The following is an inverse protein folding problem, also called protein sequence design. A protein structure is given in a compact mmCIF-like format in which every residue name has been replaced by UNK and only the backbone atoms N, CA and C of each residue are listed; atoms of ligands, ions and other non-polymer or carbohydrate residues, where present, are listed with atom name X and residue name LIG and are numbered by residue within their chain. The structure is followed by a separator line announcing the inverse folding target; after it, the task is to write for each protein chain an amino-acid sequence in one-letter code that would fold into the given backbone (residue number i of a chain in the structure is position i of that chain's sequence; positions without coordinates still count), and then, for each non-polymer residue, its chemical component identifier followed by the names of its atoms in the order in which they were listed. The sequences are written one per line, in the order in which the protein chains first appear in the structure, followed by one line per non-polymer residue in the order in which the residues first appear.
data_IF_819311872950
#
_entry.id   IF_819311872950
#
_cell.length_a   1.000
_cell.length_b   1.000
_cell.length_c   1.000
_cell.angle_alpha   90.00
_cell.angle_beta   90.00
_cell.angle_gamma   90.00
#
_symmetry.space_group_name_H-M   'P 1'
#
loop_
_entity.id
_entity.type
_entity.pdbx_description
1 polymer ?
#
# COMPACT_ATOMS: atom_id res chain seq x y z
N UNK A 1 -5.26 23.36 10.46
CA UNK A 1 -5.43 23.07 9.02
C UNK A 1 -6.05 21.95 9.15
N UNK A 2 -7.37 22.03 8.25
CA UNK A 2 -8.35 20.51 8.00
C UNK A 2 -7.30 20.12 7.00
N UNK A 3 -6.56 18.61 7.45
CA UNK A 3 -5.57 18.06 5.82
C UNK A 3 -6.87 17.69 5.39
N UNK A 4 -6.68 18.19 3.97
CA UNK A 4 -7.81 17.27 3.11
C UNK A 4 -7.29 16.04 2.54
N UNK A 5 -8.48 14.65 2.50
CA UNK A 5 -8.01 13.57 2.58
C UNK A 5 -6.98 13.34 1.26
N UNK A 6 -5.94 12.36 1.06
CA UNK A 6 -5.35 12.46 0.17
C UNK A 6 -6.00 11.27 -0.94
N UNK A 7 -6.88 10.88 -0.57
CA UNK A 7 -7.97 9.87 -1.36
C UNK A 7 -9.24 10.21 -1.52
N UNK A 8 -9.94 11.78 -1.05
CA UNK A 8 -10.48 12.35 -1.32
C UNK A 8 -11.21 11.94 -2.77
N UNK A 9 -10.69 11.71 -3.83
CA UNK A 9 -11.55 11.65 -5.04
C UNK A 9 -11.59 10.24 -5.68
N UNK A 10 -11.14 9.55 -4.46
CA UNK A 10 -10.82 8.00 -5.47
C UNK A 10 -9.85 7.53 -5.84
N UNK A 11 -8.64 8.55 -5.74
CA UNK A 11 -7.47 8.18 -5.84
C UNK A 11 -6.76 6.88 -5.59
N UNK A 12 -6.16 6.52 -6.90
CA UNK A 12 -5.23 5.25 -6.73
C UNK A 12 -3.78 5.62 -5.58
N UNK A 13 -4.38 4.83 -4.36
CA UNK A 13 -3.37 5.09 -3.41
C UNK A 13 -1.45 5.16 -3.83
N UNK A 14 -1.29 4.55 -4.57
CA UNK A 14 0.18 4.46 -5.54
C UNK A 14 0.32 6.09 -5.56
N UNK A 15 -0.76 6.71 -6.40
CA UNK A 15 -0.67 8.20 -6.88
C UNK A 15 -0.21 9.18 -5.89
N UNK A 16 -1.35 8.55 -4.70
CA UNK A 16 -1.44 9.59 -3.77
C UNK A 16 -0.32 9.60 -2.59
N UNK A 17 0.43 8.34 -2.78
CA UNK A 17 1.79 8.47 -2.10
C UNK A 17 2.99 9.25 -3.56
N UNK A 18 2.75 8.88 -4.31
CA UNK A 18 3.21 9.55 -4.80
C UNK A 18 3.45 11.27 -5.04
N UNK A 19 2.62 11.55 -5.09
CA UNK A 19 2.46 13.21 -4.42
C UNK A 19 2.54 13.98 -3.29
N UNK A 20 2.07 13.16 -2.41
CA UNK A 20 3.03 13.56 -1.25
C UNK A 20 4.36 13.27 -0.83
N UNK A 21 5.40 12.59 -1.65
CA UNK A 21 6.59 12.56 -1.68
C UNK A 21 6.66 13.33 -2.88
N UNK A 22 6.20 14.44 -3.45
CA UNK A 22 6.63 14.94 -4.16
C UNK A 22 6.89 14.85 -5.28
N UNK A 23 7.20 13.75 -6.13
CA UNK A 23 7.39 12.56 -7.13
C UNK A 23 6.54 12.28 -8.18
N UNK A 24 6.92 12.48 -9.56
CA UNK A 24 5.78 11.88 -10.09
C UNK A 24 5.87 9.91 -10.15
N UNK A 25 4.41 9.66 -10.23
CA UNK A 25 4.10 8.03 -10.18
C UNK A 25 4.57 7.65 -11.86
N UNK A 26 5.81 6.55 -11.73
CA UNK A 26 6.63 6.19 -12.85
C UNK A 26 5.98 4.68 -13.02
N UNK A 27 6.34 4.53 -14.30
CA UNK A 27 5.97 2.95 -14.64
C UNK A 27 6.80 2.38 -14.25
N UNK A 28 8.19 1.51 -14.51
CA UNK A 28 8.92 0.99 -14.36
C UNK A 28 9.27 -0.18 -15.05
N UNK A 29 10.25 -0.10 -16.40
CA UNK A 29 10.38 -1.45 -17.26
C UNK A 29 10.25 -2.95 -15.96
N UNK A 30 10.52 -3.76 -17.03
CA UNK A 30 10.55 -5.41 -16.79
C UNK A 30 12.05 -5.39 -16.23
N UNK A 31 12.25 -5.58 -15.10
CA UNK A 31 13.00 -6.23 -14.69
C UNK A 31 12.84 -7.51 -13.45
N UNK A 32 14.41 -8.34 -13.88
CA UNK A 32 14.67 -9.02 -12.65
C UNK A 32 15.10 -8.55 -11.66
N UNK A 33 14.35 -9.26 -10.32
CA UNK A 33 14.82 -8.77 -9.16
C UNK A 33 16.59 -8.77 -8.78
N UNK A 34 17.41 -9.62 -9.44
CA UNK A 34 18.96 -10.16 -9.43
C UNK A 34 19.52 -8.32 -11.01
N UNK A 35 18.60 -7.99 -11.57
CA UNK A 35 18.95 -6.91 -12.01
C UNK A 35 18.45 -5.33 -12.30
N UNK A 36 18.46 -5.36 -10.47
CA UNK A 36 17.23 -4.30 -9.95
C UNK A 36 18.53 -2.95 -9.93
N UNK A 37 18.50 -1.66 -10.29
CA UNK A 37 19.20 -0.58 -10.21
C UNK A 37 19.07 -0.38 -8.67
N UNK A 38 20.62 0.13 -8.42
CA UNK A 38 20.26 0.52 -6.79
C UNK A 38 19.86 1.75 -6.42
N UNK A 39 19.36 2.79 -7.49
CA UNK A 39 18.96 4.11 -7.37
C UNK A 39 17.50 3.82 -8.28
N UNK A 40 16.53 4.58 -7.90
CA UNK A 40 15.83 4.86 -9.66
C UNK A 40 15.73 6.38 -9.56
N UNK A 41 15.80 7.04 -10.90
CA UNK A 41 15.26 8.62 -11.09
C UNK A 41 13.88 8.71 -10.96
N UNK A 42 13.41 9.70 -10.44
CA UNK A 42 11.84 10.08 -10.32
C UNK A 42 12.01 11.46 -10.94
N UNK A 43 10.78 12.14 -11.42
CA UNK A 43 10.24 13.56 -12.07
C UNK A 43 10.15 13.94 -10.94
N UNK A 44 10.51 15.24 -10.59
CA UNK A 44 10.28 15.68 -9.03
C UNK A 44 9.36 16.87 -9.67
N UNK A 45 7.95 17.36 -8.44
CA UNK A 45 6.41 17.74 -9.00
C UNK A 45 7.40 19.41 -8.43
N UNK A 46 7.76 19.90 -7.32
CA UNK A 46 8.36 20.68 -6.95
C UNK A 46 9.60 20.46 -6.18
N UNK A 47 9.98 21.75 -5.35
CA UNK A 47 11.16 21.90 -4.02
C UNK A 47 10.75 21.53 -2.97
N UNK A 48 10.23 20.14 -2.55
CA UNK A 48 9.15 19.53 -1.48
C UNK A 48 10.34 18.42 -0.88
N UNK A 49 8.96 17.87 0.25
CA UNK A 49 9.50 16.61 1.23
C UNK A 49 9.70 15.54 -0.17
N UNK A 50 11.23 15.00 -0.53
CA UNK A 50 11.29 14.23 -0.75
C UNK A 50 11.04 12.81 -0.06
N UNK A 51 11.33 11.39 -0.67
CA UNK A 51 10.95 10.37 -0.07
C UNK A 51 12.28 10.22 0.14
N UNK A 52 12.75 9.05 1.19
CA UNK A 52 14.13 8.48 0.97
C UNK A 52 14.59 7.41 0.67
N UNK A 53 13.94 6.73 0.06
CA UNK A 53 13.65 5.11 -0.44
C UNK A 53 12.62 5.06 -1.33
N UNK A 54 12.73 4.08 -2.22
CA UNK A 54 11.30 3.63 -3.19
C UNK A 54 11.57 2.16 -2.99
N UNK A 55 10.58 1.17 -2.72
CA UNK A 55 10.29 -0.21 -2.53
C UNK A 55 9.86 -0.83 -4.10
N UNK A 56 10.23 -1.40 -4.47
CA UNK A 56 10.01 -2.69 -5.53
C UNK A 56 9.25 -3.72 -4.95
N UNK A 57 7.81 -3.50 -5.21
CA UNK A 57 7.33 -4.25 -4.61
C UNK A 57 7.05 -5.62 -6.32
N UNK A 58 7.33 -6.69 -5.89
CA UNK A 58 6.91 -7.49 -6.99
C UNK A 58 6.05 -8.55 -6.47
N UNK A 59 5.13 -9.26 -7.89
CA UNK A 59 4.16 -10.07 -7.29
C UNK A 59 4.62 -10.84 -6.13
N UNK A 60 3.70 -11.59 -5.63
CA UNK A 60 4.06 -12.76 -4.61
C UNK A 60 4.54 -13.72 -5.42
N UNK A 61 5.38 -14.88 -4.79
CA UNK A 61 6.35 -15.98 -5.29
C UNK A 61 7.06 -15.75 -6.96
N UNK A 62 6.96 -14.55 -6.61
CA UNK A 62 8.42 -13.83 -8.22
C UNK A 62 9.66 -14.30 -8.16
N UNK A 63 9.83 -15.24 -8.97
CA UNK A 63 11.82 -15.66 -9.09
C UNK A 63 12.33 -14.50 -9.01
N UNK A 64 13.51 -14.95 -8.43
CA UNK A 64 14.51 -13.90 -8.81
C UNK A 64 15.25 -13.53 -10.23
N UNK A 65 15.02 -14.47 -11.01
CA UNK A 65 14.96 -14.42 -12.55
C UNK A 65 14.30 -14.14 -13.44
N UNK A 66 12.99 -14.15 -13.00
CA UNK A 66 12.15 -13.70 -14.20
C UNK A 66 11.76 -12.03 -14.45
N UNK A 67 11.31 -11.37 -15.27
CA UNK A 67 11.34 -10.21 -15.39
C UNK A 67 9.96 -9.74 -15.52
N UNK A 68 9.30 -9.02 -14.53
CA UNK A 68 8.34 -8.70 -14.08
C UNK A 68 8.43 -6.98 -13.79
N UNK A 69 7.37 -6.17 -13.72
CA UNK A 69 7.00 -5.05 -13.99
C UNK A 69 6.46 -4.61 -12.35
N UNK A 70 7.58 -4.39 -11.34
CA UNK A 70 7.53 -4.34 -10.10
C UNK A 70 6.85 -2.65 -9.60
N UNK A 71 5.41 -2.49 -8.62
CA UNK A 71 4.84 -1.41 -7.87
C UNK A 71 6.15 -0.49 -7.64
N UNK A 72 6.31 0.41 -7.63
CA UNK A 72 7.10 1.50 -6.71
C UNK A 72 6.40 2.23 -6.07
N UNK A 73 7.24 1.95 -4.67
CA UNK A 73 6.19 3.10 -3.85
C UNK A 73 7.38 3.67 -3.43
N UNK A 74 7.09 5.04 -2.92
CA UNK A 74 7.91 5.93 -2.18
C UNK A 74 7.82 6.02 -1.07
N UNK A 75 8.50 6.21 0.10
CA UNK A 75 8.81 5.94 1.63
C UNK A 75 10.04 7.04 2.41
N UNK A 76 9.31 6.96 3.21
CA UNK A 76 10.22 7.96 3.92
C UNK A 76 10.76 6.76 5.77
N UNK A 77 12.05 6.77 5.42
CA UNK A 77 13.01 5.45 6.29
C UNK A 77 12.51 5.84 8.14
N UNK A 78 11.84 7.31 8.52
CA UNK A 78 12.02 7.53 9.34
C UNK A 78 10.62 7.04 9.89
N UNK A 79 9.37 7.68 8.89
CA UNK A 79 8.06 7.23 9.32
C UNK A 79 8.01 5.78 8.84
N UNK A 80 8.42 5.07 7.95
CA UNK A 80 8.56 3.63 8.09
C UNK A 80 8.60 2.91 9.30
N UNK A 81 10.32 3.38 9.64
CA UNK A 81 10.60 2.85 11.34
C UNK A 81 9.73 3.03 12.66
N UNK A 82 8.41 4.04 12.45
CA UNK A 82 7.82 4.49 13.54
C UNK A 82 6.32 3.66 13.29
N UNK A 83 6.11 3.50 11.93
CA UNK A 83 5.02 2.41 12.21
C UNK A 83 5.02 1.66 11.77
N UNK A 84 5.97 0.37 11.51
CA UNK A 84 6.44 -0.85 10.88
C UNK A 84 7.30 -1.30 12.64
N UNK A 85 7.38 -2.88 12.58
CA UNK A 85 7.89 -3.31 13.58
C UNK A 85 9.29 -4.14 12.61
N UNK A 86 9.08 -4.36 11.23
CA UNK A 86 10.17 -5.61 10.37
C UNK A 86 10.53 -4.38 9.68
N UNK A 87 12.06 -4.29 10.55
CA UNK A 87 13.39 -3.35 9.88
C UNK A 87 13.40 -3.61 7.83
N UNK A 88 12.53 -2.92 7.21
CA UNK A 88 12.66 -3.54 5.13
C UNK A 88 13.90 -2.73 4.95
N UNK A 89 13.82 -1.27 5.43
CA UNK A 89 15.19 -0.22 4.88
C UNK A 89 16.03 -0.13 5.73
N UNK A 90 16.90 -0.68 4.80
CA UNK A 90 18.28 -0.39 5.46
C UNK A 90 18.45 1.28 6.27
N UNK A 91 19.21 1.30 7.51
CA UNK A 91 19.50 2.76 7.72
C UNK A 91 19.53 3.58 7.00
N UNK A 92 19.54 4.90 7.01
CA UNK A 92 20.60 5.68 5.83
C UNK A 92 21.80 5.96 6.64
N UNK A 93 23.07 6.30 6.37
CA UNK A 93 24.40 6.24 6.60
C UNK A 93 24.64 7.93 7.91
N UNK A 94 24.87 8.16 8.70
CA UNK A 94 25.24 8.79 9.79
C UNK A 94 25.55 10.20 8.73
N UNK A 95 24.74 10.85 8.62
CA UNK A 95 24.71 12.70 8.13
C UNK A 95 24.68 12.73 6.68
N UNK A 96 23.83 11.88 6.08
CA UNK A 96 23.44 11.37 5.03
C UNK A 96 22.33 12.42 4.88
N UNK A 97 22.30 13.46 4.19
CA UNK A 97 21.17 14.08 3.80
C UNK A 97 19.75 13.66 3.88
N UNK A 98 18.60 13.65 3.09
CA UNK A 98 17.71 13.33 2.23
C UNK A 98 17.98 13.44 0.74
N UNK A 99 17.88 12.79 -0.21
CA UNK A 99 17.93 12.77 -1.61
C UNK A 99 17.76 14.08 -2.07
N UNK A 100 18.55 14.15 -2.81
CA UNK A 100 18.36 16.18 -3.26
C UNK A 100 17.95 16.20 -4.78
N UNK A 101 17.42 17.27 -5.30
CA UNK A 101 16.70 17.44 -6.50
C UNK A 101 18.34 17.84 -7.32
N UNK A 102 17.83 17.11 -8.55
CA UNK A 102 19.26 17.61 -9.48
C UNK A 102 18.64 17.86 -11.14
N UNK A 103 18.84 18.94 -11.09
CA UNK A 103 18.88 19.68 -12.68
C UNK A 103 19.36 18.74 -14.01
N UNK A 104 18.33 18.20 -15.01
CA UNK A 104 18.58 16.88 -15.86
C UNK A 104 18.33 17.91 -17.17
N UNK A 105 18.81 17.78 -18.55
CA UNK A 105 17.86 18.40 -19.66
C UNK A 105 16.71 18.28 -19.98
N UNK A 106 15.53 17.16 -18.78
CA UNK A 106 14.51 16.84 -18.69
C UNK A 106 13.68 17.55 -18.09
N UNK A 107 14.23 17.95 -16.65
CA UNK A 107 13.48 18.70 -15.92
C UNK A 107 14.45 18.51 -14.49
N UNK A 108 13.60 18.90 -13.26
CA UNK A 108 14.05 18.25 -11.97
C UNK A 108 13.92 16.83 -11.43
N UNK A 109 15.21 16.07 -11.44
CA UNK A 109 15.22 14.41 -10.66
C UNK A 109 15.46 14.35 -9.46
N UNK A 110 15.02 13.45 -9.43
CA UNK A 110 15.66 12.96 -7.82
C UNK A 110 16.36 11.47 -7.98
N UNK A 111 17.38 11.08 -7.37
CA UNK A 111 17.69 9.85 -7.11
C UNK A 111 17.74 9.44 -5.88
N UNK A 112 16.64 8.33 -6.06
CA UNK A 112 16.22 7.62 -4.69
C UNK A 112 16.95 6.19 -4.76
N UNK A 113 17.54 5.40 -3.59
CA UNK A 113 17.78 4.00 -2.93
C UNK A 113 16.67 3.56 -3.14
N UNK A 114 17.21 2.43 -3.90
CA UNK A 114 15.69 1.14 -4.20
C UNK A 114 15.68 0.26 -3.28
N UNK A 115 14.69 -0.39 -2.58
CA UNK A 115 14.79 -1.32 -1.41
C UNK A 115 13.92 -2.64 -2.22
N UNK A 116 14.27 -3.70 -2.11
CA UNK A 116 13.71 -4.71 -2.62
C UNK A 116 13.46 -6.01 -1.54
N UNK A 117 12.04 -5.81 -1.13
CA UNK A 117 11.78 -6.72 -0.05
C UNK A 117 10.65 -8.21 -0.62
N UNK A 118 11.69 -8.55 -1.21
CA UNK A 118 10.82 -9.99 -1.89
C UNK A 118 10.38 -10.74 -1.56
N UNK A 119 10.80 -11.28 0.33
CA UNK A 119 10.12 -12.26 0.93
C UNK A 119 9.76 -11.73 1.94
N UNK A 120 9.26 -10.54 2.06
CA UNK A 120 8.66 -10.09 3.56
C UNK A 120 7.60 -9.27 3.11
N UNK A 121 7.03 -8.79 1.84
CA UNK A 121 5.86 -8.12 1.99
C UNK A 121 5.36 -9.34 1.33
N UNK A 122 3.95 -9.56 1.84
CA UNK A 122 3.34 -10.85 1.37
C UNK A 122 1.89 -10.72 0.17
N UNK A 123 1.54 -9.49 0.06
CA UNK A 123 0.54 -8.98 -0.77
C UNK A 123 0.99 -7.17 -1.34
N UNK A 124 2.00 -7.29 -2.36
CA UNK A 124 2.04 -5.92 -2.99
C UNK A 124 1.10 -5.02 -3.45
N UNK A 125 0.26 -5.56 -3.88
CA UNK A 125 -1.46 -4.56 -4.30
C UNK A 125 -1.89 -3.47 -3.22
N UNK A 126 -1.50 -3.98 -2.17
CA UNK A 126 -2.23 -3.45 -0.95
C UNK A 126 -1.48 -2.60 0.16
N UNK A 127 -0.13 -2.94 -0.89
CA UNK A 127 1.02 -2.23 0.28
C UNK A 127 0.66 -0.45 0.54
N UNK A 128 0.73 -0.44 -0.89
CA UNK A 128 0.69 1.61 -1.35
C UNK A 128 -0.39 1.97 -0.16
N UNK A 129 -1.92 1.15 -0.37
CA UNK A 129 -2.82 1.86 0.94
C UNK A 129 -2.80 1.76 2.45
N UNK A 130 -1.83 0.59 2.59
CA UNK A 130 -1.37 0.26 3.98
C UNK A 130 -0.25 1.55 4.42
N UNK A 131 0.58 1.90 3.04
CA UNK A 131 1.98 2.86 4.05
C UNK A 131 1.11 4.27 4.09
N UNK A 132 0.21 4.96 3.61
CA UNK A 132 -0.72 6.19 3.27
C UNK A 132 -1.26 6.00 4.82
N UNK A 133 -1.58 4.71 5.36
CA UNK A 133 -2.24 4.95 7.11
C UNK A 133 -1.37 4.61 7.95
N UNK A 134 -0.30 3.83 7.18
CA UNK A 134 0.67 3.60 8.76
C UNK A 134 1.60 4.51 9.23
N UNK A 135 1.46 4.53 8.03
CA UNK A 135 2.91 6.04 7.85
C UNK A 135 2.30 7.31 8.32
N UNK A 136 0.93 7.21 8.43
CA UNK A 136 -0.04 8.95 8.90
C UNK A 136 -0.50 10.12 8.14
N UNK A 137 0.42 9.29 6.88
CA UNK A 137 -0.08 10.67 5.79
C UNK A 137 -1.47 10.45 5.41
N UNK A 138 -2.29 9.54 5.59
CA UNK A 138 -3.73 9.78 5.76
C UNK A 138 -4.66 9.39 6.60
N UNK A 139 -5.39 10.22 6.98
CA UNK A 139 -5.94 10.14 8.58
C UNK A 139 -7.51 9.76 8.72
N UNK A 140 -7.79 9.95 7.71
CA UNK A 140 -9.57 10.06 7.23
C UNK A 140 -9.47 8.13 7.26
N UNK A 141 -9.62 7.40 8.93
CA UNK A 141 -10.34 6.30 8.57
C UNK A 141 -10.99 5.32 7.56
N UNK A 142 -12.03 6.32 7.84
CA UNK A 142 -13.30 6.25 7.18
C UNK A 142 -12.92 5.82 5.46
N UNK A 143 -12.31 6.69 4.79
CA UNK A 143 -11.69 6.13 3.86
C UNK A 143 -10.34 4.75 3.44
N UNK A 144 -10.11 4.52 4.39
CA UNK A 144 -9.49 2.79 5.05
C UNK A 144 -11.18 2.57 4.74
N UNK A 145 -11.46 2.55 5.64
CA UNK A 145 -12.84 1.28 5.26
C UNK A 145 -13.53 1.45 3.82
N UNK A 146 -14.08 2.79 3.18
CA UNK A 146 -14.11 2.62 1.65
C UNK A 146 -13.71 2.12 0.85
N UNK A 147 -12.19 2.09 0.74
CA UNK A 147 -11.08 1.55 0.07
C UNK A 147 -11.11 -0.24 -0.04
N UNK A 148 -11.62 -0.52 1.36
CA UNK A 148 -11.55 -1.84 1.39
C UNK A 148 -13.13 -2.88 1.41
N UNK A 149 -13.89 -1.85 1.85
CA UNK A 149 -15.52 -2.75 1.72
C UNK A 149 -16.45 -1.55 0.61
N UNK A 150 -17.52 -2.40 0.16
CA UNK A 150 -18.29 -1.68 -0.86
C UNK A 150 -18.98 -0.51 0.01
N UNK A 151 -19.64 0.52 0.35
CA UNK A 151 -20.26 1.96 0.60
C UNK A 151 -21.61 1.06 1.68
N UNK A 152 -22.24 0.57 0.36
CA UNK A 152 -23.34 -0.44 0.97
C UNK A 152 -22.99 -1.37 2.06
N UNK A 153 -22.03 -2.33 2.28
CA UNK A 153 -21.36 -2.87 3.39
C UNK A 153 -21.17 -2.13 4.54
N UNK A 154 -20.18 -1.01 4.20
CA UNK A 154 -20.67 0.47 5.05
C UNK A 154 -21.54 0.72 6.00
N UNK A 155 -22.34 0.91 5.34
CA UNK A 155 -23.86 1.17 5.92
C UNK A 155 -24.82 0.44 7.02
N UNK A 156 -24.07 -1.07 6.79
CA UNK A 156 -24.70 -2.15 7.67
C UNK A 156 -23.72 -2.11 9.02
N UNK A 157 -22.94 -1.04 9.05
CA UNK A 157 -21.99 -1.08 10.61
C UNK A 157 -22.99 -0.15 11.71
N UNK A 158 -23.09 -0.91 12.79
CA UNK A 158 -21.75 -1.85 13.21
C UNK A 158 -22.05 -3.31 13.30
N UNK A 159 -23.55 -4.03 12.62
CA UNK A 159 -23.38 -5.09 12.41
C UNK A 159 -22.64 -5.86 11.62
N UNK A 160 -21.76 -6.17 12.33
CA UNK A 160 -21.08 -7.62 11.89
C UNK A 160 -21.48 -8.48 10.76
N UNK A 161 -22.53 -9.16 11.17
CA UNK A 161 -23.66 -9.87 10.44
C UNK A 161 -24.12 -9.42 9.32
N UNK A 162 -25.03 -8.36 9.15
CA UNK A 162 -25.59 -7.59 8.17
C UNK A 162 -24.96 -7.21 7.55
N UNK A 163 -22.99 -7.14 7.64
CA UNK A 163 -21.92 -6.31 6.72
C UNK A 163 -21.63 -7.53 5.91
N UNK A 164 -21.40 -9.11 6.44
CA UNK A 164 -21.30 -10.10 6.06
C UNK A 164 -22.29 -10.17 4.98
N UNK A 165 -23.52 -10.77 5.23
CA UNK A 165 -24.96 -10.52 4.50
C UNK A 165 -24.63 -9.65 3.17
N UNK A 166 -24.47 -8.53 3.29
CA UNK A 166 -24.75 -7.55 2.16
C UNK A 166 -23.04 -7.79 1.36
N UNK A 167 -21.89 -8.15 1.90
CA UNK A 167 -20.90 -8.95 1.02
C UNK A 167 -21.10 -10.18 0.21
N UNK A 168 -21.89 -11.44 1.02
CA UNK A 168 -22.25 -12.12 0.12
C UNK A 168 -23.09 -12.03 -1.31
N UNK A 169 -24.17 -10.84 -1.13
CA UNK A 169 -24.51 -10.72 -2.27
C UNK A 169 -23.74 -9.72 -3.45
N UNK A 170 -22.83 -9.68 -3.26
CA UNK A 170 -21.66 -9.03 -4.60
C UNK A 170 -21.89 -10.16 -5.55
N UNK A 171 -21.22 -9.65 -7.22
CA UNK A 171 -20.99 -10.51 -7.93
C UNK A 171 -19.74 -10.99 -7.69
N UNK A 172 -19.46 -12.40 -8.29
CA UNK A 172 -18.52 -13.15 -7.58
C UNK A 172 -17.34 -12.68 -8.02
N UNK A 173 -16.91 -11.55 -8.71
CA UNK A 173 -16.18 -10.98 -9.56
C UNK A 173 -15.37 -9.82 -8.75
N UNK A 174 -16.43 -9.22 -8.23
CA UNK A 174 -16.01 -8.02 -7.12
C UNK A 174 -16.14 -8.44 -5.67
N UNK A 175 -16.64 -9.70 -5.46
CA UNK A 175 -16.38 -10.57 -4.01
C UNK A 175 -14.78 -11.18 -4.17
N UNK A 176 -14.33 -11.74 -4.70
CA UNK A 176 -12.81 -12.11 -5.20
C UNK A 176 -12.21 -11.48 -5.19
N UNK A 177 -12.22 -9.95 -5.92
CA UNK A 177 -11.67 -8.68 -5.80
C UNK A 177 -10.69 -8.36 -4.41
N UNK A 178 -12.42 -7.99 -3.77
CA UNK A 178 -12.19 -7.40 -2.43
C UNK A 178 -11.67 -8.56 -1.51
N UNK A 179 -12.34 -9.83 -1.38
CA UNK A 179 -11.49 -10.96 -0.67
C UNK A 179 -9.76 -11.02 -0.35
N UNK A 180 -9.61 -11.26 -2.16
CA UNK A 180 -8.05 -11.19 -2.05
C UNK A 180 -7.57 -10.26 -1.53
N UNK A 181 -7.73 -8.80 -2.37
CA UNK A 181 -7.20 -7.13 -1.40
C UNK A 181 -7.43 -7.69 0.29
N UNK A 182 -8.59 -7.79 0.96
CA UNK A 182 -8.44 -7.35 2.39
C UNK A 182 -7.86 -8.63 2.67
N UNK A 183 -8.06 -9.87 2.38
CA UNK A 183 -7.00 -11.08 2.66
C UNK A 183 -5.24 -10.42 2.89
N UNK A 184 -5.16 -9.72 1.32
CA UNK A 184 -3.71 -9.50 0.97
C UNK A 184 -3.58 -8.38 2.81
N UNK A 185 -4.43 -6.77 2.54
CA UNK A 185 -3.55 -6.02 3.41
C UNK A 185 -3.43 -6.71 4.87
N UNK A 186 -4.20 -7.63 5.41
CA UNK A 186 -4.32 -8.31 7.04
C UNK A 186 -2.68 -8.99 6.86
N UNK A 187 -2.64 -9.88 5.89
CA UNK A 187 -1.62 -10.58 5.35
C UNK A 187 -0.09 -9.57 5.86
N UNK A 188 -0.48 -8.30 5.65
CA UNK A 188 0.63 -7.16 5.36
C UNK A 188 0.98 -6.55 6.71
N UNK A 189 -0.37 -6.56 7.47
CA UNK A 189 -0.58 -5.95 9.00
C UNK A 189 0.22 -6.51 9.45
N UNK A 190 -0.46 -8.01 9.83
CA UNK A 190 0.29 -9.09 10.48
C UNK A 190 1.85 -9.18 9.90
N UNK A 191 2.25 -9.33 8.89
CA UNK A 191 3.81 -9.75 8.34
C UNK A 191 5.00 -8.32 8.63
N UNK A 192 4.46 -7.28 8.62
CA UNK A 192 5.26 -5.88 8.85
C UNK A 192 5.41 -5.22 10.31
N UNK A 193 4.15 -6.14 11.29
CA UNK A 193 4.16 -5.65 12.57
C UNK A 193 3.66 -4.30 12.82
N UNK A 194 2.13 -4.04 12.09
CA UNK A 194 2.16 -2.60 12.02
C UNK A 194 1.65 -1.96 13.31
N UNK A 195 2.36 -0.88 13.45
CA UNK A 195 2.07 -0.29 15.04
C UNK A 195 0.89 0.65 15.34
N UNK A 196 0.01 1.19 14.42
CA UNK A 196 -1.19 2.14 14.71
C UNK A 196 -2.65 1.15 14.90
N UNK A 197 -2.73 0.93 16.17
CA UNK A 197 -3.81 0.35 16.32
C UNK A 197 -5.55 0.38 15.52
N UNK A 198 -5.39 2.02 15.62
CA UNK A 198 -6.66 2.33 14.60
C UNK A 198 -6.79 2.03 13.29
N UNK A 199 -5.82 1.86 12.75
CA UNK A 199 -5.34 0.84 11.05
C UNK A 199 -5.62 -0.80 11.70
N UNK A 200 -4.88 -1.22 12.15
CA UNK A 200 -5.39 -2.41 12.71
C UNK A 200 -6.81 -3.27 13.05
N UNK A 201 -7.25 -2.30 13.53
CA UNK A 201 -8.73 -2.52 13.89
C UNK A 201 -9.90 -2.32 12.59
N UNK A 202 -9.63 -1.43 11.72
CA UNK A 202 -10.55 -1.91 10.45
C UNK A 202 -9.99 -2.67 9.54
N UNK A 203 -8.79 -2.81 9.47
CA UNK A 203 -8.53 -3.78 8.31
C UNK A 203 -8.69 -5.29 9.19
N UNK A 204 -8.87 -5.59 10.82
CA UNK A 204 -9.40 -6.61 11.17
C UNK A 204 -10.89 -6.75 10.68
N UNK A 205 -11.48 -5.77 11.14
CA UNK A 205 -13.05 -5.78 11.04
C UNK A 205 -13.80 -6.31 9.62
N UNK A 206 -13.09 -5.54 8.63
CA UNK A 206 -13.15 -5.80 7.36
C UNK A 206 -13.08 -7.45 6.45
N UNK A 207 -11.41 -7.47 7.07
CA UNK A 207 -10.68 -8.97 7.14
C UNK A 207 -12.22 -10.09 7.44
N UNK A 208 -12.51 -9.94 8.44
CA UNK A 208 -13.49 -10.67 9.09
C UNK A 208 -15.11 -10.85 8.61
N UNK A 209 -15.34 -9.31 8.26
CA UNK A 209 -16.62 -8.94 7.76
C UNK A 209 -16.79 -10.00 6.34
N UNK A 210 -15.19 -10.00 5.33
CA UNK A 210 -15.39 -10.76 4.23
C UNK A 210 -14.94 -12.05 4.06
N UNK A 211 -14.23 -12.84 5.42
CA UNK A 211 -13.91 -14.27 5.78
C UNK A 211 -15.24 -14.78 6.19
N UNK A 212 -16.14 -13.99 6.76
CA UNK A 212 -17.56 -14.56 7.12
C UNK A 212 -18.36 -14.52 6.20
N UNK A 213 -18.09 -13.63 5.13
CA UNK A 213 -19.31 -14.20 3.73
C UNK A 213 -19.03 -15.35 3.05
N UNK A 214 -17.21 -15.58 3.22
CA UNK A 214 -16.57 -16.06 2.03
C UNK A 214 -17.69 -17.83 2.73
N UNK A 215 -17.39 -17.63 3.66
CA UNK A 215 -17.71 -18.88 4.71
C UNK A 215 -19.21 -19.12 4.26
N UNK A 216 -20.24 -18.50 4.50
CA UNK A 216 -21.72 -18.29 4.37
C UNK A 216 -21.69 -18.41 2.56
N UNK A 217 -21.34 -18.05 1.75
CA UNK A 217 -21.14 -18.28 -0.02
C UNK A 217 -21.10 -19.97 -0.03
N UNK A 218 -19.92 -20.24 1.02
CA UNK A 218 -19.25 -21.71 0.28
C UNK A 218 -20.52 -22.88 1.18
N UNK A 219 -21.64 -22.16 2.20
CA UNK A 219 -22.73 -23.02 3.04
C UNK A 219 -23.75 -23.09 1.28
N UNK A 220 -23.99 -21.72 1.14
CA UNK A 220 -25.00 -21.89 -0.20
C UNK A 220 -24.68 -22.79 -1.11
N UNK A 221 -23.65 -22.87 -1.83
CA UNK A 221 -23.35 -23.57 -2.52
C UNK A 221 -23.41 -25.19 -2.89
N UNK A 222 -23.66 -25.58 -1.16
CA UNK A 222 -23.39 -27.00 -0.64
C UNK A 222 -24.74 -27.65 -0.43
N UNK A 223 -25.71 -26.23 -0.56
CA UNK A 223 -27.08 -26.24 0.05
C UNK A 223 -27.96 -26.98 -1.74
#
# INVERSE_FOLDING_TARGET
MMSQSLLASGEDPLHALCLHFNVQKIIPGYFSPADMPETLEFPVLHDSRMPTHVLALYPPYHNKYTSARPLIAPVDADLYNQAFRVDLIPPSPPGSTRPVPHSTSQGLYVSIPLVLPLATIPHPPSMSLLLLFALGLETSINDLAYCMLPVSVVDEFPNAAAMAQVMVSLSEEEFERRFQFNMGLWKNVLGLGVTNNRVIEVVRLAFNVTAEARRLRNRQLNE
#
